data_IF_989455386692
#
_entry.id   IF_989455386692
#
_cell.length_a   1.000
_cell.length_b   1.000
_cell.length_c   1.000
_cell.angle_alpha   90.00
_cell.angle_beta   90.00
_cell.angle_gamma   90.00
#
_symmetry.space_group_name_H-M   'P 1'
#
loop_
_entity.id
_entity.type
_entity.pdbx_description
1 polymer ?
#
# COMPACT_ATOMS: atom_id res chain seq x y z
N UNK A 1 -13.40 -1.05 31.83
CA UNK A 1 -12.15 -1.02 31.00
C UNK A 1 -12.79 -2.45 29.51
N UNK A 2 -13.39 -3.72 29.61
CA UNK A 2 -14.00 -4.28 28.39
C UNK A 2 -15.13 -3.80 27.65
N UNK A 3 -16.26 -3.35 27.94
CA UNK A 3 -16.89 -2.70 27.47
C UNK A 3 -15.97 -1.93 26.07
N UNK A 4 -15.48 -0.69 26.96
CA UNK A 4 -14.92 0.69 26.50
C UNK A 4 -13.71 -0.44 25.11
N UNK A 5 -13.01 -1.38 25.15
CA UNK A 5 -12.48 -1.94 24.58
C UNK A 5 -13.25 -2.63 23.06
N UNK A 6 -14.28 -3.14 23.37
CA UNK A 6 -15.08 -3.65 22.69
C UNK A 6 -15.88 -2.73 21.43
N UNK A 7 -16.34 -1.48 22.13
CA UNK A 7 -16.48 -0.68 21.62
C UNK A 7 -15.66 0.82 20.71
N UNK A 8 -14.61 0.01 21.24
CA UNK A 8 -13.00 0.89 20.15
C UNK A 8 -12.78 -0.41 18.91
N UNK A 9 -13.14 -1.34 19.09
CA UNK A 9 -12.80 -3.02 18.04
C UNK A 9 -13.92 -2.47 17.32
N UNK A 10 -15.31 -2.30 17.75
CA UNK A 10 -16.27 -2.38 16.86
C UNK A 10 -15.99 -1.34 16.36
N UNK A 11 -15.79 -0.19 16.20
CA UNK A 11 -16.00 1.16 14.98
C UNK A 11 -15.02 0.22 13.62
N UNK A 12 -15.98 1.04 12.49
CA UNK A 12 -15.47 -0.20 11.35
C UNK A 12 -14.28 0.50 10.27
N UNK A 13 -14.09 1.61 10.93
CA UNK A 13 -12.58 2.52 10.58
C UNK A 13 -11.49 1.26 10.48
N UNK A 14 -11.82 0.97 11.89
CA UNK A 14 -10.43 0.60 12.68
C UNK A 14 -10.70 -1.52 12.56
N UNK A 15 -11.73 -1.99 11.92
CA UNK A 15 -11.53 -3.10 11.39
C UNK A 15 -11.20 -3.15 9.96
N UNK A 16 -11.61 -2.23 9.17
CA UNK A 16 -11.14 -2.39 7.94
C UNK A 16 -9.72 -2.35 7.67
N UNK A 17 -9.09 -1.23 8.53
CA UNK A 17 -7.81 -1.33 8.24
C UNK A 17 -6.93 -2.54 8.80
N UNK A 18 -7.50 -3.25 10.39
CA UNK A 18 -6.99 -4.18 10.77
C UNK A 18 -6.74 -5.21 9.66
N UNK A 19 -7.51 -5.46 9.32
CA UNK A 19 -7.90 -6.42 7.82
C UNK A 19 -6.98 -6.42 6.67
N UNK A 20 -6.82 -4.91 6.22
CA UNK A 20 -5.87 -4.53 6.10
C UNK A 20 -4.21 -4.59 5.75
N UNK A 21 -4.02 -4.74 7.38
CA UNK A 21 -2.45 -4.75 7.61
C UNK A 21 -2.66 -6.26 7.59
N UNK A 22 -3.36 -7.08 8.15
CA UNK A 22 -3.21 -8.42 8.19
C UNK A 22 -2.72 -9.39 6.34
N UNK A 23 -3.59 -8.59 5.55
CA UNK A 23 -3.62 -9.55 4.05
C UNK A 23 -1.87 -8.86 4.02
N UNK A 24 -1.86 -7.18 3.93
CA UNK A 24 -0.70 -7.28 3.56
C UNK A 24 0.78 -7.74 4.40
N UNK A 25 0.72 -8.22 5.50
CA UNK A 25 1.52 -8.90 6.18
C UNK A 25 1.54 -10.31 5.57
N UNK A 26 0.48 -11.00 5.13
CA UNK A 26 0.87 -12.20 5.04
C UNK A 26 1.24 -12.63 3.41
N UNK A 27 0.89 -11.44 2.48
CA UNK A 27 1.03 -11.22 1.31
C UNK A 27 2.89 -11.33 1.11
N UNK A 28 3.33 -10.44 2.22
CA UNK A 28 4.73 -9.68 2.21
C UNK A 28 5.24 -11.18 2.74
N UNK A 29 4.74 -12.07 3.49
CA UNK A 29 5.77 -13.07 3.76
C UNK A 29 5.48 -14.11 2.97
N UNK A 30 4.54 -14.35 1.76
CA UNK A 30 4.45 -15.17 0.93
C UNK A 30 5.62 -14.88 -0.23
N UNK A 31 5.41 -13.61 -0.64
CA UNK A 31 6.96 -13.47 -1.76
C UNK A 31 7.90 -13.53 -0.51
N UNK A 32 8.39 -13.34 0.33
CA UNK A 32 9.82 -13.35 1.11
C UNK A 32 9.98 -14.96 0.70
N UNK A 33 8.99 -15.65 1.29
CA UNK A 33 9.08 -17.07 1.50
C UNK A 33 9.69 -17.84 0.16
N UNK A 34 8.95 -16.95 -1.08
CA UNK A 34 9.46 -17.56 -2.93
C UNK A 34 10.63 -16.84 -2.75
N UNK A 35 11.34 -16.06 -2.35
CA UNK A 35 12.48 -15.18 -2.05
C UNK A 35 13.30 -15.82 -1.47
N UNK A 36 13.15 -16.40 -0.37
CA UNK A 36 14.38 -16.93 0.45
C UNK A 36 14.73 -18.74 -0.25
N UNK A 37 13.43 -19.31 -0.82
CA UNK A 37 13.24 -20.47 -1.22
C UNK A 37 13.81 -20.62 -2.79
N UNK A 38 13.61 -19.58 -3.49
CA UNK A 38 13.73 -20.06 -5.20
C UNK A 38 15.32 -18.82 -5.69
N UNK A 39 14.87 -17.75 -4.93
CA UNK A 39 15.61 -16.41 -5.78
C UNK A 39 17.13 -16.90 -4.68
N UNK A 40 17.47 -16.88 -3.82
CA UNK A 40 18.36 -16.36 -2.56
C UNK A 40 19.53 -17.84 -2.90
N UNK A 41 18.76 -19.45 -3.40
CA UNK A 41 19.47 -20.35 -3.60
C UNK A 41 20.72 -20.11 -5.35
N UNK A 42 19.76 -19.38 -6.14
CA UNK A 42 19.95 -19.10 -7.21
C UNK A 42 21.35 -18.26 -6.91
N UNK A 43 20.86 -17.14 -6.43
CA UNK A 43 21.79 -15.99 -6.26
C UNK A 43 23.04 -16.78 -5.66
N UNK A 44 22.78 -17.05 -4.37
CA UNK A 44 24.39 -17.78 -3.56
C UNK A 44 24.94 -18.45 -4.48
N UNK A 45 24.42 -19.58 -5.41
CA UNK A 45 25.26 -19.98 -6.76
C UNK A 45 25.62 -19.72 -7.46
N UNK A 46 25.79 -18.30 -7.81
CA UNK A 46 26.24 -17.46 -8.08
C UNK A 46 27.27 -16.43 -8.22
N UNK A 47 27.10 -16.33 -6.97
CA UNK A 47 27.99 -15.85 -5.79
C UNK A 47 29.15 -16.83 -5.55
N UNK A 48 29.44 -17.90 -6.25
CA UNK A 48 30.35 -19.15 -5.84
C UNK A 48 30.31 -19.41 -4.72
N UNK A 49 29.50 -20.80 -4.73
CA UNK A 49 29.24 -21.60 -3.52
C UNK A 49 30.38 -21.73 -2.62
N UNK A 50 30.16 -21.97 -1.79
CA UNK A 50 31.02 -21.18 0.29
C UNK A 50 31.92 -20.80 0.18
N UNK A 51 31.94 -19.42 0.95
CA UNK A 51 33.02 -18.78 2.09
C UNK A 51 33.47 -17.27 1.62
N UNK A 52 33.16 -16.75 0.37
CA UNK A 52 33.64 -15.70 -0.44
C UNK A 52 32.76 -14.61 -1.11
N UNK A 53 31.28 -14.88 -0.60
CA UNK A 53 30.29 -13.78 -1.77
C UNK A 53 30.97 -12.29 -1.56
N UNK A 54 31.37 -11.80 -1.90
CA UNK A 54 31.51 -10.00 -2.43
C UNK A 54 31.63 -9.47 -1.07
N UNK A 55 31.63 -9.99 0.15
CA UNK A 55 31.84 -9.50 1.56
C UNK A 55 33.12 -8.78 1.91
N UNK A 56 33.12 -7.74 2.01
CA UNK A 56 34.28 -7.02 2.71
C UNK A 56 34.16 -6.57 4.12
N UNK A 57 35.30 -7.21 5.07
CA UNK A 57 34.93 -7.56 6.63
C UNK A 57 35.34 -6.27 6.92
N UNK A 58 35.01 -5.22 7.23
CA UNK A 58 35.26 -3.76 8.07
C UNK A 58 35.46 -4.24 9.62
N UNK A 59 36.70 -4.73 9.64
CA UNK A 59 37.63 -4.93 11.09
C UNK A 59 38.65 -5.97 11.34
N UNK A 60 38.71 -6.33 12.26
CA UNK A 60 39.55 -7.71 12.89
C UNK A 60 38.95 -9.06 12.30
N UNK A 61 40.07 -10.14 11.76
CA UNK A 61 39.38 -11.67 10.73
C UNK A 61 38.41 -11.92 12.09
N UNK A 62 36.83 -12.32 11.22
CA UNK A 62 36.01 -13.32 12.32
C UNK A 62 35.15 -12.03 13.25
N UNK A 63 35.00 -11.37 13.07
CA UNK A 63 33.77 -10.06 13.54
C UNK A 63 32.83 -10.50 12.61
N UNK A 64 31.47 -10.79 12.98
CA UNK A 64 30.52 -11.26 12.18
C UNK A 64 29.62 -10.15 12.21
N UNK A 65 29.68 -8.82 13.10
CA UNK A 65 28.94 -8.00 12.98
C UNK A 65 29.65 -6.74 12.32
N UNK A 66 30.88 -6.78 11.98
CA UNK A 66 31.35 -5.77 10.88
C UNK A 66 31.71 -6.99 8.87
N UNK A 67 30.82 -7.70 8.88
CA UNK A 67 31.10 -8.39 7.52
C UNK A 67 29.76 -7.58 7.03
N UNK A 68 30.41 -7.21 5.54
CA UNK A 68 29.31 -6.51 4.40
C UNK A 68 28.76 -7.52 3.84
N UNK A 69 27.84 -8.46 4.23
CA UNK A 69 27.34 -9.30 3.04
C UNK A 69 26.48 -8.78 1.93
N UNK A 70 27.40 -8.43 0.67
CA UNK A 70 26.83 -7.76 -0.59
C UNK A 70 25.88 -8.85 -0.93
N UNK A 71 25.94 -9.94 -0.69
CA UNK A 71 24.75 -11.79 -1.66
C UNK A 71 23.48 -11.24 -0.77
N UNK A 72 23.62 -10.92 0.32
CA UNK A 72 22.32 -10.42 1.12
C UNK A 72 21.83 -9.45 0.73
N UNK A 73 22.21 -8.30 0.28
CA UNK A 73 21.94 -7.27 -0.45
C UNK A 73 21.45 -7.31 -1.70
N UNK A 74 21.94 -7.72 -2.71
CA UNK A 74 21.82 -8.16 -3.49
C UNK A 74 19.99 -9.16 -3.84
N UNK A 75 20.11 -9.98 -2.77
CA UNK A 75 18.94 -11.01 -3.09
C UNK A 75 17.79 -10.06 -1.91
N UNK A 76 17.51 -8.85 -1.34
CA UNK A 76 17.17 -7.92 -0.47
C UNK A 76 16.22 -7.34 -2.05
N UNK A 77 16.99 -6.79 -2.80
CA UNK A 77 16.65 -5.68 -3.76
C UNK A 77 16.01 -6.71 -4.90
N UNK A 78 16.76 -8.26 -5.07
CA UNK A 78 15.38 -8.89 -6.35
C UNK A 78 14.28 -8.65 -5.41
N UNK A 79 14.65 -9.17 -4.04
CA UNK A 79 12.80 -9.36 -3.30
C UNK A 79 11.94 -8.05 -3.48
N UNK A 80 12.85 -6.55 -3.46
CA UNK A 80 12.15 -5.86 -3.49
C UNK A 80 11.33 -5.41 -4.71
N UNK A 81 12.27 -5.94 -6.01
CA UNK A 81 11.57 -5.68 -7.30
C UNK A 81 10.67 -6.60 -7.59
N UNK A 82 10.51 -7.96 -7.05
CA UNK A 82 9.69 -8.86 -7.05
C UNK A 82 8.49 -8.23 -6.82
N UNK A 83 8.20 -8.17 -5.19
CA UNK A 83 7.61 -7.75 -4.49
C UNK A 83 6.42 -6.49 -5.19
N UNK A 84 7.16 -5.65 -5.38
CA UNK A 84 6.73 -4.42 -6.62
C UNK A 84 6.11 -4.74 -8.04
N UNK A 85 6.64 -5.77 -8.23
CA UNK A 85 5.86 -6.22 -9.44
C UNK A 85 4.93 -6.92 -9.66
N UNK A 86 5.08 -7.85 -8.64
CA UNK A 86 3.43 -8.60 -7.96
C UNK A 86 2.55 -7.68 -7.59
N UNK A 87 2.41 -6.39 -6.69
CA UNK A 87 1.52 -6.13 -6.17
C UNK A 87 1.59 -5.32 -7.78
N UNK A 88 2.00 -4.32 -8.27
CA UNK A 88 1.79 -3.71 -9.42
C UNK A 88 0.64 -4.83 -9.71
N UNK A 89 1.15 -5.66 -10.81
CA UNK A 89 0.80 -6.62 -11.68
C UNK A 89 -0.75 -7.29 -11.23
N UNK A 90 -0.60 -7.78 -10.33
CA UNK A 90 -1.73 -8.59 -9.22
C UNK A 90 -2.75 -7.49 -8.37
N UNK A 91 -2.81 -6.51 -8.08
CA UNK A 91 -3.40 -5.87 -7.66
C UNK A 91 -4.05 -4.48 -8.25
N UNK A 92 -2.76 -3.56 -8.74
CA UNK A 92 -3.05 -2.15 -8.92
C UNK A 92 -3.72 -2.25 -10.40
N UNK A 93 -2.92 -3.43 -11.15
CA UNK A 93 -3.72 -3.48 -12.77
C UNK A 93 -4.93 -3.90 -13.07
N UNK A 94 -5.31 -5.42 -12.46
CA UNK A 94 -6.78 -5.22 -12.15
C UNK A 94 -7.67 -3.90 -11.69
N UNK A 95 -7.21 -3.93 -10.63
CA UNK A 95 -8.34 -2.86 -10.07
C UNK A 95 -8.04 -1.48 -10.76
N UNK A 96 -7.06 -1.15 -11.41
CA UNK A 96 -7.55 0.09 -12.08
C UNK A 96 -8.25 -0.57 -13.61
N UNK A 97 -8.13 -1.49 -14.03
CA UNK A 97 -9.01 -1.91 -15.23
C UNK A 97 -10.34 -1.76 -14.71
N UNK A 98 -10.79 -2.42 -13.01
CA UNK A 98 -11.95 -2.20 -13.04
C UNK A 98 -12.64 -0.84 -12.52
N UNK A 99 -12.39 -0.13 -12.09
CA UNK A 99 -12.49 1.17 -11.94
C UNK A 99 -12.53 2.07 -12.87
N UNK A 100 -11.75 1.53 -14.21
CA UNK A 100 -12.16 2.54 -15.71
C UNK A 100 -13.12 1.80 -15.95
N UNK A 101 -13.41 0.40 -15.96
CA UNK A 101 -14.89 0.01 -16.26
C UNK A 101 -16.33 0.99 -15.66
N UNK A 102 -16.28 1.28 -14.11
CA UNK A 102 -17.30 2.28 -13.67
C UNK A 102 -16.99 3.51 -13.96
N UNK A 103 -16.23 4.31 -14.85
CA UNK A 103 -16.17 5.28 -15.22
C UNK A 103 -15.57 6.15 -14.14
N UNK A 104 -14.77 5.73 -13.22
CA UNK A 104 -14.03 5.99 -12.46
C UNK A 104 -12.56 6.46 -12.37
N UNK A 105 -11.76 7.41 -12.10
CA UNK A 105 -10.13 6.92 -12.45
C UNK A 105 -10.30 6.89 -10.94
N UNK A 106 -9.42 5.04 -10.77
CA UNK A 106 -8.65 4.54 -9.71
C UNK A 106 -7.44 5.24 -9.58
N UNK A 107 -7.31 5.88 -8.52
CA UNK A 107 -5.67 6.64 -8.07
C UNK A 107 -5.57 8.53 -8.40
N UNK A 108 -6.57 9.00 -9.20
CA UNK A 108 -6.66 10.41 -9.24
C UNK A 108 -6.91 10.98 -7.54
N UNK A 109 -6.83 11.98 -8.32
CA UNK A 109 -7.53 13.07 -6.84
C UNK A 109 -8.97 13.15 -6.76
N UNK A 110 -9.12 13.46 -5.13
CA UNK A 110 -10.51 13.23 -5.18
C UNK A 110 -11.33 14.51 -5.47
N UNK A 111 -12.03 14.28 -6.24
CA UNK A 111 -12.75 15.48 -7.31
C UNK A 111 -13.41 16.35 -5.69
N UNK A 112 -13.24 17.90 -6.15
CA UNK A 112 -13.56 18.65 -5.17
C UNK A 112 -14.83 17.86 -4.82
N UNK A 113 -15.32 18.01 -2.96
CA UNK A 113 -16.27 17.55 -2.38
C UNK A 113 -16.43 18.54 -1.90
N UNK A 114 -18.19 19.14 -1.31
CA UNK A 114 -18.97 20.00 -0.60
C UNK A 114 -20.00 19.52 0.12
N UNK A 115 -19.75 20.36 1.19
CA UNK A 115 -21.16 20.20 2.58
C UNK A 115 -22.36 20.66 2.13
N UNK A 116 -23.11 19.58 2.35
CA UNK A 116 -24.64 19.64 2.58
C UNK A 116 -25.27 20.96 3.56
N UNK A 117 -25.93 21.79 3.14
CA UNK A 117 -25.86 22.94 4.35
C UNK A 117 -27.61 21.85 4.92
N UNK A 118 -28.04 21.17 4.72
CA UNK A 118 -29.36 20.71 4.92
C UNK A 118 -29.22 19.58 6.00
N UNK A 119 -28.28 18.50 5.50
CA UNK A 119 -27.93 17.39 6.62
C UNK A 119 -26.43 17.52 6.91
N UNK A 120 -25.44 18.47 6.71
CA UNK A 120 -24.31 18.47 7.07
C UNK A 120 -23.34 17.43 6.58
N UNK A 121 -23.86 16.51 5.63
CA UNK A 121 -23.17 15.41 5.33
C UNK A 121 -21.60 16.13 4.41
N UNK A 122 -20.12 15.83 4.52
CA UNK A 122 -19.32 16.12 3.78
C UNK A 122 -18.80 15.44 2.42
N UNK A 123 -19.32 14.45 2.32
CA UNK A 123 -18.94 13.44 1.49
C UNK A 123 -19.65 13.87 -0.06
N UNK A 124 -20.27 15.13 -0.54
CA UNK A 124 -20.83 15.60 -1.34
C UNK A 124 -19.93 16.08 -2.65
N UNK A 125 -20.07 15.50 -4.12
CA UNK A 125 -19.68 15.92 -5.27
C UNK A 125 -19.88 17.00 -5.37
N UNK A 126 -19.26 18.58 -5.58
CA UNK A 126 -18.84 19.63 -5.28
C UNK A 126 -20.01 19.88 -7.08
N UNK A 127 -19.78 18.84 -8.36
CA UNK A 127 -20.89 19.21 -9.14
C UNK A 127 -22.39 18.43 -8.95
N UNK A 128 -22.34 17.84 -7.92
CA UNK A 128 -24.02 17.42 -7.57
C UNK A 128 -25.18 18.31 -7.85
N UNK A 129 -25.40 18.49 -8.33
CA UNK A 129 -27.23 19.55 -8.17
C UNK A 129 -28.23 18.85 -7.13
N UNK A 130 -28.30 17.59 -6.88
CA UNK A 130 -28.88 16.86 -5.81
C UNK A 130 -28.11 16.15 -4.77
N UNK A 131 -28.57 16.56 -3.36
CA UNK A 131 -28.05 15.48 -1.99
C UNK A 131 -28.40 14.30 -2.31
N UNK A 132 -27.23 13.23 -2.20
CA UNK A 132 -27.77 11.31 -2.06
C UNK A 132 -28.40 11.43 -0.69
N UNK A 133 -27.76 12.01 0.37
CA UNK A 133 -28.25 11.57 1.61
C UNK A 133 -29.47 11.99 2.14
N UNK A 134 -30.06 13.11 2.10
CA UNK A 134 -31.35 14.21 2.39
C UNK A 134 -32.09 14.62 0.94
N UNK A 135 -31.72 14.21 -0.23
CA UNK A 135 -32.59 14.66 -1.68
C UNK A 135 -32.74 15.75 -1.59
N UNK A 136 -32.23 16.88 -0.97
CA UNK A 136 -32.60 18.38 -1.34
C UNK A 136 -31.81 19.05 -2.36
N UNK A 137 -31.62 19.86 -2.48
CA UNK A 137 -31.53 20.56 -4.01
C UNK A 137 -30.08 21.17 -3.20
N UNK A 138 -28.81 21.21 -4.52
CA UNK A 138 -27.78 21.76 -4.24
C UNK A 138 -27.50 22.84 -4.72
N UNK A 139 -26.92 24.23 -4.04
CA UNK A 139 -26.31 25.37 -4.97
C UNK A 139 -25.53 25.38 -5.91
N UNK A 140 -25.50 25.95 -6.98
CA UNK A 140 -24.60 25.56 -8.49
C UNK A 140 -22.86 25.41 -7.36
N UNK A 141 -22.26 24.87 -8.35
CA UNK A 141 -20.54 24.71 -7.65
C UNK A 141 -19.93 26.18 -8.29
N UNK A 142 -19.93 26.76 -7.16
CA UNK A 142 -19.36 28.01 -6.96
C UNK A 142 -17.72 27.62 -7.66
N UNK A 143 -17.57 28.51 -8.82
CA UNK A 143 -16.43 28.06 -9.32
C UNK A 143 -15.46 28.82 -8.41
N UNK A 144 -14.83 28.47 -7.79
CA UNK A 144 -13.40 29.38 -6.42
C UNK A 144 -12.21 29.03 -7.31
N UNK A 145 -12.33 29.97 -8.31
CA UNK A 145 -10.99 29.85 -8.72
C UNK A 145 -10.95 31.27 -9.73
N UNK A 146 -11.15 32.53 -8.93
CA UNK A 146 -10.66 34.14 -9.25
C UNK A 146 -10.61 34.59 -7.91
N UNK A 147 -8.93 34.18 -7.61
CA UNK A 147 -8.38 34.77 -6.38
C UNK A 147 -8.11 36.06 -7.22
N UNK A 148 -8.51 37.34 -6.84
CA UNK A 148 -8.32 38.32 -6.84
C UNK A 148 -7.09 38.66 -5.56
#
# INVERSE_FOLDING_TARGET
MLKGFKNFLMRGDLITIAVGLVIALAFSTLIKAFTDFVINPIVSRFQGGTSVGLGWQLGEEGNKATYLDLGQFISALIYFIIFMAVIYFLIVVPYKHYQARRGVKAFGEPGPVKTCPACLSEDLPAAASKCLHCATEQPPATRTGRSL
#
